data_IF_194670548397
#
_entry.id   IF_194670548397
#
_cell.length_a   1.000
_cell.length_b   1.000
_cell.length_c   1.000
_cell.angle_alpha   90.00
_cell.angle_beta   90.00
_cell.angle_gamma   90.00
#
_symmetry.space_group_name_H-M   'P 1'
#
loop_
_entity.id
_entity.type
_entity.pdbx_description
1 polymer ?
#
# COMPACT_ATOMS: atom_id res chain seq x y z
N UNK A 1 6.07 5.28 -3.70
CA UNK A 1 6.30 3.64 -3.67
C UNK A 1 6.28 3.35 -1.72
N UNK A 2 4.37 2.88 -1.88
CA UNK A 2 3.98 2.73 -0.07
C UNK A 2 4.57 1.06 -0.17
N UNK A 3 5.69 1.86 0.78
CA UNK A 3 5.89 0.26 1.75
C UNK A 3 4.74 -0.05 2.61
N UNK A 4 4.07 -1.01 2.72
CA UNK A 4 3.23 -1.33 3.31
C UNK A 4 3.77 -1.78 4.98
N UNK A 5 4.14 -0.62 5.90
CA UNK A 5 5.27 -0.25 6.74
C UNK A 5 3.94 -0.58 8.11
N UNK A 6 4.43 -1.91 8.90
CA UNK A 6 3.66 -1.65 10.40
C UNK A 6 3.98 -0.64 11.26
N UNK A 7 2.91 -0.47 11.98
CA UNK A 7 2.97 0.88 12.75
C UNK A 7 4.57 0.90 13.88
N UNK A 8 5.09 0.04 14.32
CA UNK A 8 6.23 -0.41 15.10
C UNK A 8 7.45 -0.75 14.38
N UNK A 9 7.24 -0.28 12.96
CA UNK A 9 8.65 -0.49 12.13
C UNK A 9 9.36 0.91 11.63
N UNK A 10 8.09 1.60 11.04
CA UNK A 10 8.26 2.47 10.54
C UNK A 10 9.53 4.08 11.45
N UNK A 11 11.02 3.58 11.18
CA UNK A 11 11.47 4.53 11.28
C UNK A 11 11.49 5.75 10.33
N UNK A 12 10.95 6.65 11.04
CA UNK A 12 10.53 8.26 9.93
C UNK A 12 11.53 8.59 9.54
N UNK A 13 13.16 8.31 10.05
CA UNK A 13 14.30 8.82 9.06
C UNK A 13 14.61 8.03 7.95
N UNK A 14 14.16 6.93 8.03
CA UNK A 14 14.49 6.49 6.83
C UNK A 14 13.53 6.21 5.68
N UNK A 15 12.90 7.22 5.78
CA UNK A 15 11.70 7.57 4.26
C UNK A 15 10.88 9.02 4.96
N UNK A 16 11.68 10.24 3.96
CA UNK A 16 11.15 11.32 4.24
C UNK A 16 10.13 11.81 3.59
N UNK A 17 8.89 11.12 3.64
CA UNK A 17 7.82 10.87 3.22
C UNK A 17 7.51 12.12 2.87
N UNK A 18 7.87 13.56 3.47
CA UNK A 18 7.42 14.89 2.85
C UNK A 18 8.51 15.35 2.13
N UNK A 19 8.92 14.58 1.23
CA UNK A 19 9.83 15.06 -0.11
C UNK A 19 9.09 14.18 -1.37
N UNK A 20 8.06 13.55 -0.72
CA UNK A 20 7.58 12.87 -2.05
C UNK A 20 5.89 13.26 -2.19
N UNK A 21 5.66 13.91 -1.19
CA UNK A 21 3.80 13.95 -0.94
C UNK A 21 4.07 16.01 -0.68
N UNK A 22 3.47 16.65 -0.94
CA UNK A 22 3.66 18.27 -0.72
C UNK A 22 2.90 18.13 0.54
N UNK A 23 3.05 19.60 1.45
CA UNK A 23 2.21 19.34 2.51
C UNK A 23 0.83 20.02 2.29
N UNK A 24 0.43 20.54 1.23
CA UNK A 24 -1.28 20.72 0.73
C UNK A 24 -1.38 19.51 0.79
N UNK A 25 -0.73 17.97 -0.18
CA UNK A 25 -1.70 16.72 0.08
C UNK A 25 -1.76 15.94 1.65
N UNK A 26 -0.57 16.18 2.29
CA UNK A 26 -0.63 15.54 3.68
C UNK A 26 -1.90 16.43 4.20
N UNK A 27 -2.24 17.41 4.34
CA UNK A 27 -3.17 18.19 5.19
C UNK A 27 -4.25 17.75 4.78
N UNK A 28 -4.52 17.73 3.33
CA UNK A 28 -5.77 17.08 2.82
C UNK A 28 -6.18 15.92 3.46
N UNK A 29 -5.23 15.19 3.62
CA UNK A 29 -5.46 13.19 3.70
C UNK A 29 -5.68 13.56 5.45
N UNK A 30 -4.70 13.92 6.35
CA UNK A 30 -5.32 14.39 7.33
C UNK A 30 -6.85 15.07 7.76
N UNK A 31 -6.71 16.04 7.26
CA UNK A 31 -8.01 16.43 7.07
C UNK A 31 -9.43 15.23 6.20
N UNK A 32 -9.43 14.60 5.73
CA UNK A 32 -10.22 13.21 5.21
C UNK A 32 -10.00 12.71 6.40
N UNK A 33 -9.36 11.71 6.34
CA UNK A 33 -9.37 10.88 7.73
C UNK A 33 -9.74 11.53 8.77
N UNK A 34 -9.34 12.80 9.16
CA UNK A 34 -9.92 13.39 10.38
C UNK A 34 -11.35 13.12 10.59
N UNK A 35 -11.99 13.27 9.25
CA UNK A 35 -13.42 13.71 9.03
C UNK A 35 -14.32 12.85 9.04
N UNK A 36 -13.78 11.38 8.70
CA UNK A 36 -14.55 10.03 8.20
C UNK A 36 -14.68 9.78 10.27
N UNK A 37 -15.56 9.17 10.28
CA UNK A 37 -16.46 8.91 11.99
C UNK A 37 -16.29 7.03 11.74
N UNK A 38 -16.20 6.54 10.52
CA UNK A 38 -15.91 5.42 10.51
C UNK A 38 -14.35 4.74 10.69
N UNK A 39 -13.19 5.80 10.12
CA UNK A 39 -11.86 5.68 10.12
C UNK A 39 -11.72 5.72 11.37
N UNK A 40 -12.00 6.92 12.22
CA UNK A 40 -11.96 7.31 13.87
C UNK A 40 -12.59 5.69 14.58
N UNK A 41 -13.22 5.18 14.14
CA UNK A 41 -13.95 4.35 14.85
C UNK A 41 -13.17 2.92 14.92
N UNK A 42 -12.37 2.50 13.75
CA UNK A 42 -11.65 1.68 12.89
C UNK A 42 -10.22 1.57 13.80
N UNK A 43 -9.41 3.08 13.95
CA UNK A 43 -8.63 3.24 14.76
C UNK A 43 -8.51 2.94 16.16
N UNK A 44 -9.42 3.58 16.82
CA UNK A 44 -10.32 3.32 18.26
C UNK A 44 -9.96 1.75 18.49
N UNK A 45 -11.12 0.86 17.35
CA UNK A 45 -10.56 -0.72 17.21
C UNK A 45 -9.66 -1.11 17.68
N UNK A 46 -8.57 -0.57 16.71
CA UNK A 46 -7.25 -1.01 16.48
C UNK A 46 -6.27 -0.94 18.13
N UNK A 47 -6.95 0.56 18.44
CA UNK A 47 -6.05 0.64 20.26
C UNK A 47 -6.79 -0.28 20.70
N UNK A 48 -7.90 -0.57 21.02
CA UNK A 48 -8.25 -0.87 21.74
C UNK A 48 -8.65 -2.62 21.86
N UNK A 49 -7.95 -3.36 21.05
CA UNK A 49 -7.75 -4.67 20.41
C UNK A 49 -9.46 -5.19 20.60
N UNK A 50 -10.16 -4.46 20.20
CA UNK A 50 -11.93 -5.15 19.97
C UNK A 50 -11.71 -5.83 18.72
N UNK A 51 -12.31 -6.88 18.83
CA UNK A 51 -12.84 -8.05 18.10
C UNK A 51 -13.78 -8.10 16.97
N UNK A 52 -13.85 -8.22 15.94
CA UNK A 52 -14.75 -7.74 15.09
C UNK A 52 -15.91 -9.03 15.32
N UNK A 53 -15.57 -10.07 15.59
CA UNK A 53 -16.92 -10.78 16.00
C UNK A 53 -17.95 -10.60 16.62
N UNK A 54 -17.62 -9.85 17.82
CA UNK A 54 -18.19 -9.35 18.88
C UNK A 54 -19.25 -7.89 18.66
N UNK A 55 -18.96 -7.68 17.64
CA UNK A 55 -19.69 -6.46 17.11
C UNK A 55 -20.73 -6.56 16.10
N UNK A 56 -21.84 -5.45 16.00
CA UNK A 56 -22.71 -5.30 15.72
C UNK A 56 -23.05 -4.01 14.59
N UNK A 57 -23.86 -4.14 13.87
CA UNK A 57 -24.09 -2.89 12.97
C UNK A 57 -24.58 -1.74 13.95
N UNK A 58 -25.72 -1.92 15.54
CA UNK A 58 -25.90 -1.70 16.34
C UNK A 58 -25.36 -1.20 17.26
N UNK A 59 -24.24 -1.87 16.94
CA UNK A 59 -23.16 -1.27 18.64
C UNK A 59 -22.21 0.31 17.88
N UNK A 60 -22.40 0.92 19.56
CA UNK A 60 -21.84 2.63 18.99
C UNK A 60 -20.58 2.29 18.40
N UNK A 61 -19.49 1.25 18.74
CA UNK A 61 -18.17 1.21 18.44
C UNK A 61 -17.92 0.64 17.02
N UNK A 62 -19.46 0.13 16.19
CA UNK A 62 -19.15 -0.49 15.02
C UNK A 62 -18.36 0.46 13.87
N UNK A 63 -17.04 0.39 13.13
CA UNK A 63 -16.90 0.96 12.05
C UNK A 63 -17.00 1.16 10.79
N UNK A 64 -18.19 0.57 10.27
CA UNK A 64 -19.04 0.24 9.15
C UNK A 64 -17.77 -0.32 8.04
N UNK A 65 -17.57 0.66 6.78
CA UNK A 65 -16.97 0.22 5.79
C UNK A 65 -15.41 -0.33 6.01
N UNK A 66 -14.86 -0.39 7.56
CA UNK A 66 -13.77 -0.62 7.86
C UNK A 66 -13.93 -1.69 8.79
N UNK A 67 -14.98 -2.29 8.99
CA UNK A 67 -15.45 -3.76 9.45
C UNK A 67 -14.56 -5.10 9.04
N UNK A 68 -14.93 -5.07 7.44
CA UNK A 68 -13.97 -6.37 6.94
C UNK A 68 -12.05 -6.09 6.79
N UNK A 69 -12.06 -4.73 6.91
CA UNK A 69 -10.31 -4.60 7.24
C UNK A 69 -9.95 -4.95 7.97
N UNK A 70 -10.45 -4.73 9.77
CA UNK A 70 -10.67 -5.19 10.40
C UNK A 70 -10.60 -6.46 10.41
N UNK A 71 -11.65 -7.39 10.19
CA UNK A 71 -11.85 -8.56 10.09
C UNK A 71 -10.26 -9.43 9.59
N UNK A 72 -10.02 -8.59 8.45
CA UNK A 72 -8.52 -9.72 7.43
C UNK A 72 -7.27 -9.06 8.60
N UNK A 73 -7.75 -8.14 8.73
CA UNK A 73 -6.57 -7.91 9.83
C UNK A 73 -5.83 -8.39 10.90
N UNK A 74 -7.07 -9.05 11.66
CA UNK A 74 -7.13 -9.96 12.92
C UNK A 74 -7.15 -11.48 11.94
N UNK A 75 -7.58 -11.88 10.81
CA UNK A 75 -7.53 -12.87 10.41
C UNK A 75 -5.26 -12.86 10.05
N UNK A 76 -4.77 -11.70 9.86
CA UNK A 76 -3.54 -11.37 8.83
C UNK A 76 -2.51 -11.58 10.18
N UNK A 77 -3.14 -11.47 11.52
CA UNK A 77 -2.40 -11.33 12.91
C UNK A 77 -2.52 -12.56 13.37
N UNK A 78 -3.56 -13.49 13.50
CA UNK A 78 -4.20 -14.18 14.27
C UNK A 78 -3.02 -15.40 13.97
N UNK A 79 -2.20 -15.89 15.06
CA UNK A 79 -1.03 -16.95 14.88
C UNK A 79 -1.76 -18.51 15.71
N UNK A 80 -2.19 -19.84 15.56
CA UNK A 80 -2.18 -20.30 16.83
C UNK A 80 -0.59 -20.95 16.58
N UNK A 81 0.04 -20.21 17.55
CA UNK A 81 1.44 -20.89 17.63
C UNK A 81 2.66 -20.14 17.40
N UNK A 82 3.74 -20.23 18.20
CA UNK A 82 5.20 -19.61 17.70
C UNK A 82 5.63 -19.58 16.56
N UNK A 83 5.69 -20.12 15.14
CA UNK A 83 6.52 -20.35 14.33
C UNK A 83 5.16 -20.24 12.92
N UNK A 84 4.07 -20.35 12.53
CA UNK A 84 3.38 -20.10 11.73
C UNK A 84 2.96 -18.67 11.19
N UNK A 85 3.71 -17.52 10.32
CA UNK A 85 3.43 -16.51 9.83
C UNK A 85 2.26 -16.73 9.30
N UNK A 86 1.17 -15.72 8.61
CA UNK A 86 -0.44 -15.64 7.80
C UNK A 86 0.34 -16.16 6.73
N UNK A 87 -0.94 -16.30 5.78
CA UNK A 87 -0.68 -16.72 4.13
C UNK A 87 -0.34 -15.26 3.96
N UNK A 88 0.87 -15.24 2.54
CA UNK A 88 0.99 -13.66 2.46
C UNK A 88 0.05 -13.16 1.63
N UNK A 89 -1.06 -14.41 1.32
CA UNK A 89 -2.12 -13.92 0.27
C UNK A 89 -2.95 -13.10 1.05
N UNK A 90 -3.14 -13.53 2.52
CA UNK A 90 -4.24 -12.70 3.64
C UNK A 90 -3.33 -11.50 3.97
N UNK A 91 -2.31 -11.23 4.39
CA UNK A 91 -1.72 -10.06 4.71
C UNK A 91 -1.98 -9.15 3.56
N UNK A 92 -1.74 -9.81 1.82
CA UNK A 92 -1.73 -8.55 1.07
C UNK A 92 -3.30 -8.31 0.72
N UNK A 93 -4.11 -9.15 1.11
CA UNK A 93 -5.85 -8.95 0.82
C UNK A 93 -5.86 -7.61 1.81
N UNK A 94 -5.74 -7.96 3.44
CA UNK A 94 -5.84 -7.24 4.27
C UNK A 94 -5.13 -5.88 4.21
N UNK A 95 -4.06 -5.65 3.40
CA UNK A 95 -3.63 -4.76 2.74
C UNK A 95 -4.05 -3.72 1.90
N UNK A 96 -4.71 -4.16 0.76
CA UNK A 96 -5.48 -3.55 -0.54
C UNK A 96 -6.87 -3.58 0.12
N UNK A 97 -7.44 -3.91 0.75
CA UNK A 97 -8.75 -3.61 1.60
C UNK A 97 -8.43 -2.47 1.94
N UNK A 98 -7.20 -2.30 3.09
CA UNK A 98 -7.53 -1.23 4.02
C UNK A 98 -6.70 -0.01 2.62
N UNK A 99 -6.21 -0.04 2.10
CA UNK A 99 -5.76 1.19 0.99
C UNK A 99 -7.01 1.74 0.31
N UNK A 100 -7.71 0.25 -0.15
CA UNK A 100 -9.47 0.72 -1.44
C UNK A 100 -10.33 1.94 -0.20
N UNK A 101 -10.10 1.13 1.13
CA UNK A 101 -11.31 1.73 1.86
C UNK A 101 -10.91 2.99 2.42
N UNK A 102 -9.53 3.34 3.01
CA UNK A 102 -9.10 4.55 2.75
C UNK A 102 -9.39 5.23 1.41
N UNK A 103 -9.21 5.32 -0.06
CA UNK A 103 -8.69 5.40 -1.24
C UNK A 103 -10.16 6.26 -1.10
N UNK A 104 -11.56 5.22 -0.71
CA UNK A 104 -12.78 5.52 -1.07
C UNK A 104 -12.99 7.02 -0.16
N UNK A 105 -12.24 7.01 0.95
CA UNK A 105 -12.68 8.38 1.71
C UNK A 105 -12.45 9.73 0.87
N UNK A 106 -11.47 9.71 -0.16
CA UNK A 106 -11.45 10.62 -1.13
C UNK A 106 -12.52 10.85 -2.21
N UNK A 107 -13.19 12.25 -2.72
CA UNK A 107 -14.36 11.79 -3.19
C UNK A 107 -13.84 12.16 -4.82
N UNK A 108 -14.12 11.50 -6.11
CA UNK A 108 -14.21 11.82 -7.36
C UNK A 108 -12.86 11.28 -7.91
N UNK A 109 -12.77 10.35 -6.58
CA UNK A 109 -10.38 10.06 -7.41
C UNK A 109 -10.95 9.03 -8.56
N UNK A 110 -10.55 9.14 -9.46
CA UNK A 110 -9.89 8.22 -10.18
C UNK A 110 -9.08 6.83 -10.27
N UNK A 111 -8.96 5.97 -9.14
CA UNK A 111 -8.26 5.62 -8.54
C UNK A 111 -8.78 4.37 -8.00
N UNK A 112 -8.52 2.84 -8.18
CA UNK A 112 -8.52 1.70 -7.58
C UNK A 112 -7.44 1.08 -6.97
N UNK A 113 -6.92 0.40 -5.90
CA UNK A 113 -6.32 -0.52 -5.48
C UNK A 113 -6.77 -1.88 -5.78
N UNK A 114 -6.09 -2.62 -6.36
CA UNK A 114 -6.43 -4.26 -6.96
C UNK A 114 -5.70 -5.30 -6.34
N UNK A 115 -6.22 -6.30 -6.19
CA UNK A 115 -5.11 -7.63 -5.96
C UNK A 115 -4.41 -8.20 -7.02
N UNK A 116 -4.92 -8.25 -8.02
CA UNK A 116 -4.64 -8.57 -9.51
C UNK A 116 -2.85 -7.73 -9.49
N UNK A 117 -1.62 -8.60 -9.52
CA UNK A 117 -0.67 -8.28 -9.67
C UNK A 117 -0.29 -7.44 -11.32
N UNK A 118 0.23 -5.87 -10.71
CA UNK A 118 1.23 -5.76 -12.16
C UNK A 118 2.26 -6.20 -12.63
N UNK A 119 1.98 -6.52 -13.82
CA UNK A 119 3.35 -7.34 -14.64
C UNK A 119 4.12 -6.57 -15.68
N UNK A 120 5.20 -6.03 -15.03
CA UNK A 120 6.29 -5.54 -15.71
C UNK A 120 7.30 -6.50 -16.71
N UNK A 121 7.53 -6.80 -17.99
CA UNK A 121 8.52 -7.11 -18.48
C UNK A 121 9.36 -5.81 -18.86
N UNK A 122 10.64 -6.16 -17.97
CA UNK A 122 11.87 -5.44 -18.82
C UNK A 122 13.03 -6.11 -19.92
N UNK A 123 12.74 -5.00 -20.45
CA UNK A 123 13.89 -5.63 -21.97
C UNK A 123 15.25 -4.89 -22.12
N UNK A 124 16.29 -5.17 -21.93
CA UNK A 124 17.32 -4.02 -22.25
C UNK A 124 18.59 -5.23 -22.93
N UNK A 125 18.44 -4.38 -23.93
CA UNK A 125 19.27 -4.94 -24.88
C UNK A 125 18.86 -6.04 -25.55
N UNK A 126 19.91 -7.47 -25.24
CA UNK A 126 19.67 -8.87 -25.32
C UNK A 126 19.25 -9.55 -24.35
N UNK A 127 18.49 -8.94 -22.62
CA UNK A 127 18.27 -9.53 -21.92
C UNK A 127 17.13 -8.90 -21.66
N UNK A 128 16.11 -9.81 -20.60
CA UNK A 128 14.82 -9.41 -20.32
C UNK A 128 14.61 -10.01 -18.27
N UNK A 129 13.71 -9.05 -18.18
CA UNK A 129 13.38 -10.53 -16.95
C UNK A 129 11.49 -9.84 -16.76
N UNK A 130 11.12 -10.60 -15.96
CA UNK A 130 9.73 -10.23 -15.37
C UNK A 130 9.20 -9.97 -14.22
N UNK A 131 9.05 -8.99 -13.86
CA UNK A 131 8.33 -8.31 -12.36
C UNK A 131 6.80 -8.75 -12.42
N UNK A 132 6.55 -9.23 -11.10
CA UNK A 132 5.22 -9.40 -10.64
C UNK A 132 5.17 -8.50 -9.67
N UNK A 133 4.25 -7.83 -8.71
CA UNK A 133 3.90 -6.84 -8.07
C UNK A 133 2.55 -7.53 -7.06
N UNK A 134 2.74 -7.56 -5.79
CA UNK A 134 1.52 -8.29 -4.85
C UNK A 134 -0.11 -7.48 -5.40
N UNK A 135 0.44 -6.52 -5.72
CA UNK A 135 -0.99 -5.46 -5.91
C UNK A 135 -0.78 -3.82 -6.51
N UNK A 136 -1.37 -3.58 -6.75
CA UNK A 136 -1.35 -2.23 -7.65
C UNK A 136 -2.48 -0.62 -7.01
N UNK A 137 -1.95 0.44 -7.66
CA UNK A 137 -3.29 1.07 -7.54
C UNK A 137 -3.17 1.77 -9.33
N UNK A 138 -4.33 1.77 -9.60
CA UNK A 138 -4.64 1.91 -11.25
C UNK A 138 -5.81 2.83 -11.40
N UNK A 139 -5.97 3.63 -12.31
CA UNK A 139 -6.92 4.71 -12.91
C UNK A 139 -7.80 3.20 -13.69
N UNK A 140 -9.14 4.10 -13.13
CA UNK A 140 -10.37 2.81 -13.35
C UNK A 140 -10.69 3.12 -15.05
N UNK A 141 -10.20 4.56 -15.47
CA UNK A 141 -10.06 4.70 -16.88
C UNK A 141 -8.68 4.15 -17.16
N UNK A 142 -8.69 3.24 -18.52
CA UNK A 142 -7.30 2.78 -19.12
C UNK A 142 -6.20 1.92 -18.21
N UNK A 143 -6.68 1.79 -17.10
CA UNK A 143 -5.83 0.84 -16.23
C UNK A 143 -4.42 1.02 -15.91
N UNK A 144 -3.89 2.74 -16.32
CA UNK A 144 -2.72 3.02 -16.24
C UNK A 144 -2.86 2.75 -14.58
N UNK A 145 -1.06 2.34 -14.50
CA UNK A 145 -0.53 1.74 -13.31
C UNK A 145 0.21 2.75 -12.12
N UNK A 146 -0.58 3.11 -11.28
CA UNK A 146 -0.17 4.63 -10.59
C UNK A 146 0.36 4.61 -9.69
N UNK A 147 0.85 3.46 -8.57
CA UNK A 147 1.25 2.86 -7.67
C UNK A 147 1.37 0.93 -7.58
N UNK A 148 2.44 0.62 -7.04
CA UNK A 148 2.78 -0.61 -6.87
C UNK A 148 2.33 -1.11 -5.20
N UNK A 149 1.73 -2.33 -5.18
CA UNK A 149 1.85 -2.80 -3.61
C UNK A 149 2.92 -3.93 -3.38
N UNK A 150 4.02 -4.35 -2.48
CA UNK A 150 4.76 -5.12 -2.34
C UNK A 150 4.56 -5.21 -0.73
N UNK A 151 4.13 -6.75 -0.79
CA UNK A 151 3.59 -7.41 0.63
C UNK A 151 4.13 -9.14 1.46
N UNK A 152 5.32 -8.70 2.64
CA UNK A 152 5.75 -9.64 2.44
C UNK A 152 5.22 -9.98 4.19
N UNK A 153 4.78 -11.49 4.42
CA UNK A 153 4.13 -11.99 5.43
C UNK A 153 4.88 -11.66 6.79
N UNK A 154 6.27 -11.62 6.66
CA UNK A 154 7.04 -11.35 7.75
C UNK A 154 7.74 -10.21 8.12
N UNK A 155 7.72 -10.09 9.66
CA UNK A 155 8.82 -8.55 9.80
C UNK A 155 10.40 -8.73 8.63
N UNK A 156 10.63 -7.65 8.55
CA UNK A 156 11.81 -7.62 7.86
C UNK A 156 13.03 -7.65 8.53
N UNK A 157 13.58 -9.08 8.43
CA UNK A 157 14.77 -8.97 9.34
C UNK A 157 16.07 -9.39 8.71
N UNK A 158 16.25 -9.26 7.38
CA UNK A 158 17.34 -9.59 6.18
C UNK A 158 16.91 -8.95 5.31
N UNK A 159 18.01 -7.05 5.06
CA UNK A 159 16.87 -6.62 4.03
C UNK A 159 17.47 -6.97 2.80
N UNK A 160 18.58 -7.65 2.51
CA UNK A 160 19.20 -7.66 1.30
C UNK A 160 17.69 -8.58 -0.41
N UNK A 161 17.53 -9.81 0.36
CA UNK A 161 16.52 -10.34 -0.71
C UNK A 161 15.14 -9.20 -0.88
N UNK A 162 14.67 -9.04 0.13
CA UNK A 162 13.24 -8.02 -0.38
C UNK A 162 13.57 -6.99 -1.16
N UNK A 163 14.72 -6.44 -0.98
CA UNK A 163 15.26 -5.15 -1.29
C UNK A 163 15.85 -5.30 -2.72
N UNK A 164 16.18 -7.25 -3.01
CA UNK A 164 16.35 -6.84 -4.73
C UNK A 164 14.93 -7.02 -5.49
N UNK A 165 13.86 -7.91 -4.69
CA UNK A 165 12.90 -7.77 -5.14
C UNK A 165 12.11 -5.96 -5.68
N UNK A 166 11.85 -5.62 -4.85
CA UNK A 166 11.61 -4.00 -4.99
C UNK A 166 12.47 -3.39 -5.76
N UNK A 167 13.21 -3.59 -6.15
CA UNK A 167 14.22 -2.77 -7.06
C UNK A 167 13.59 -3.22 -8.27
N UNK A 168 14.03 -4.66 -8.62
CA UNK A 168 13.01 -5.20 -9.83
C UNK A 168 11.92 -4.78 -10.21
N UNK A 169 10.99 -4.59 -9.50
CA UNK A 169 9.49 -4.00 -9.68
C UNK A 169 10.03 -2.67 -10.28
N UNK A 170 10.25 -1.90 -9.28
CA UNK A 170 10.20 -0.38 -9.74
C UNK A 170 10.93 -0.11 -11.03
N UNK A 171 12.18 -0.81 -11.25
CA UNK A 171 13.44 -0.85 -12.67
C UNK A 171 12.33 -1.47 -13.80
N UNK A 172 11.59 -2.23 -13.63
CA UNK A 172 10.60 -2.63 -14.36
C UNK A 172 9.52 -2.12 -14.73
N UNK A 173 8.72 -1.44 -13.86
CA UNK A 173 7.64 -0.36 -14.21
C UNK A 173 8.26 0.55 -15.11
N UNK A 174 9.74 1.38 -14.13
CA UNK A 174 10.00 2.64 -15.27
C UNK A 174 10.55 1.61 -16.94
N UNK A 175 11.13 0.69 -17.08
CA UNK A 175 11.52 0.73 -18.21
C UNK A 175 9.98 0.38 -19.08
N UNK A 176 8.96 -0.17 -18.90
CA UNK A 176 7.28 -0.18 -19.48
C UNK A 176 6.78 1.43 -19.28
N UNK A 177 7.12 2.24 -18.21
CA UNK A 177 6.24 3.38 -18.51
C UNK A 177 7.15 4.33 -18.04
N UNK A 178 8.25 5.01 -18.75
CA UNK A 178 9.62 5.63 -18.40
C UNK A 178 8.44 7.03 -18.22
N UNK A 179 8.88 7.91 -16.96
CA UNK A 179 8.44 9.07 -16.48
C UNK A 179 8.59 9.99 -18.16
N UNK A 180 8.30 11.17 -18.18
CA UNK A 180 8.23 11.92 -19.04
C UNK A 180 9.27 12.62 -18.81
N UNK A 181 10.48 12.60 -20.01
CA UNK A 181 11.88 13.04 -19.98
C UNK A 181 11.92 13.99 -19.82
N UNK A 182 12.71 14.28 -18.96
CA UNK A 182 12.80 16.10 -18.19
C UNK A 182 13.22 16.66 -19.44
N UNK A 183 12.88 17.48 -20.04
CA UNK A 183 13.66 18.64 -21.27
C UNK A 183 15.00 18.50 -20.51
N UNK A 184 15.28 18.21 -21.37
CA UNK A 184 16.91 18.12 -21.60
C UNK A 184 17.55 19.29 -21.43
N UNK A 185 18.33 20.18 -19.93
CA UNK A 185 19.07 21.18 -20.12
C UNK A 185 19.77 21.62 -21.06
N UNK A 186 19.44 22.47 -22.04
CA UNK A 186 20.45 23.24 -23.17
C UNK A 186 21.82 22.77 -22.54
N UNK A 187 22.40 21.98 -23.63
CA UNK A 187 24.24 21.48 -23.44
C UNK A 187 24.50 22.47 -22.50
N UNK A 188 24.89 22.88 -21.36
CA UNK A 188 26.25 23.20 -20.66
C UNK A 188 27.25 23.30 -21.65
N UNK A 189 27.56 24.01 -22.86
CA UNK A 189 29.11 24.04 -23.43
C UNK A 189 29.95 23.82 -21.93
N UNK A 190 30.76 23.06 -21.91
CA UNK A 190 32.33 22.91 -21.35
C UNK A 190 32.78 23.69 -22.49
#
# INVERSE_FOLDING_TARGET
MFRAACPETIDTALLPLHRYVSESSWETAVSLTGTSFEFRKYVRAIGKGTQMKSLTEMDADWPGSFKTVRELQEHATHFPGKKSYPNEITVNAAFIVLLQTITHLAPNIDAEWYLEPADFVAVFGNGSYEALTDGQLRTHSGKVVSAIAEVKRKPRRKVFIPLMQEVAELVAWIVCDPPARPATPDKCHL
#
